data_IF_751944073961
#
_entry.id   IF_751944073961
#
_cell.length_a   1.000
_cell.length_b   1.000
_cell.length_c   1.000
_cell.angle_alpha   90.00
_cell.angle_beta   90.00
_cell.angle_gamma   90.00
#
_symmetry.space_group_name_H-M   'P 1'
#
loop_
_entity.id
_entity.type
_entity.pdbx_description
1 polymer ?
#
# COMPACT_ATOMS: atom_id res chain seq x y z
N UNK A 1 16.81 -13.29 22.33
CA UNK A 1 16.74 -12.23 21.41
C UNK A 1 15.41 -13.24 20.26
N UNK A 2 14.54 -12.20 19.93
CA UNK A 2 13.71 -12.83 19.17
C UNK A 2 14.64 -12.32 17.61
N UNK A 3 14.08 -13.40 17.23
CA UNK A 3 15.66 -13.82 15.89
C UNK A 3 14.13 -13.40 14.66
N UNK A 4 12.73 -13.37 14.83
CA UNK A 4 11.85 -13.46 14.19
C UNK A 4 11.87 -12.04 12.71
N UNK A 5 11.49 -12.48 11.38
CA UNK A 5 11.97 -11.29 10.51
C UNK A 5 11.11 -9.76 10.69
N UNK A 6 11.95 -8.91 10.58
CA UNK A 6 11.23 -7.42 10.93
C UNK A 6 10.93 -6.90 9.78
N UNK A 7 9.76 -6.24 9.50
CA UNK A 7 9.42 -4.61 8.62
C UNK A 7 9.52 -3.68 9.42
N UNK A 8 10.93 -3.03 9.28
CA UNK A 8 11.59 -1.99 9.63
C UNK A 8 10.50 -0.21 8.88
N UNK A 9 9.37 0.58 9.60
CA UNK A 9 9.37 1.52 9.26
C UNK A 9 10.07 2.88 9.89
N UNK A 10 10.32 3.35 8.87
CA UNK A 10 11.02 4.50 9.53
C UNK A 10 9.97 5.84 9.57
N UNK A 11 9.89 6.09 10.67
CA UNK A 11 9.09 7.47 10.81
C UNK A 11 9.64 8.94 10.50
N UNK A 12 10.54 8.74 10.43
CA UNK A 12 10.83 10.34 9.61
C UNK A 12 10.63 10.26 8.32
N UNK A 13 11.28 9.32 7.62
CA UNK A 13 11.07 9.60 6.23
C UNK A 13 9.51 9.27 5.77
N UNK A 14 8.51 8.51 6.49
CA UNK A 14 7.16 8.40 6.29
C UNK A 14 6.71 10.24 6.42
N UNK A 15 6.70 10.98 7.72
CA UNK A 15 6.89 12.08 8.16
C UNK A 15 7.57 13.10 6.63
N UNK A 16 8.61 12.88 6.39
CA UNK A 16 8.97 13.37 5.18
C UNK A 16 8.09 13.54 4.41
N UNK A 17 8.18 12.17 3.75
CA UNK A 17 7.12 11.86 2.56
C UNK A 17 5.85 12.97 2.61
N UNK A 18 5.27 12.80 3.54
CA UNK A 18 3.60 13.79 3.82
C UNK A 18 4.35 14.74 3.72
N UNK A 19 4.84 15.36 4.30
CA UNK A 19 5.01 17.14 4.37
C UNK A 19 5.38 17.30 2.87
N UNK A 20 6.49 16.83 2.95
CA UNK A 20 6.28 17.01 0.66
C UNK A 20 5.23 16.78 0.09
N UNK A 21 4.57 16.01 0.13
CA UNK A 21 2.75 15.65 -0.22
C UNK A 21 2.03 16.83 0.14
N UNK A 22 2.11 17.41 1.48
CA UNK A 22 1.31 18.38 1.52
C UNK A 22 1.93 19.81 1.07
N UNK A 23 3.30 19.99 1.13
CA UNK A 23 3.46 21.23 -0.27
C UNK A 23 3.38 21.27 -0.78
N UNK A 24 3.18 20.34 -1.40
CA UNK A 24 2.91 20.19 -3.18
C UNK A 24 1.27 19.94 -3.23
N UNK A 25 0.58 19.86 -2.53
CA UNK A 25 -0.87 19.60 -2.16
C UNK A 25 -1.32 21.00 -1.61
N UNK A 26 -1.35 22.31 -1.72
CA UNK A 26 -1.16 23.04 -0.24
C UNK A 26 -2.92 23.32 0.03
N UNK A 27 -3.85 23.08 -1.13
CA UNK A 27 -5.37 23.17 -0.93
C UNK A 27 -6.15 22.05 -0.96
N UNK A 28 -4.97 21.14 -0.73
CA UNK A 28 -5.88 19.46 -0.50
C UNK A 28 -5.53 18.30 0.67
N UNK A 29 -7.00 18.12 1.75
CA UNK A 29 -6.41 17.33 2.56
C UNK A 29 -5.66 16.34 2.08
N UNK A 30 -4.93 15.65 3.15
CA UNK A 30 -4.37 14.23 3.24
C UNK A 30 -5.37 13.10 3.57
N UNK A 31 -5.53 12.59 2.32
CA UNK A 31 -6.21 10.35 2.90
C UNK A 31 -5.27 9.93 2.30
N UNK A 32 -4.37 9.64 3.46
CA UNK A 32 -3.86 8.14 3.17
C UNK A 32 -4.67 6.79 3.70
N UNK A 33 -4.22 5.77 2.69
CA UNK A 33 -4.95 5.06 1.98
C UNK A 33 -4.26 3.82 3.02
N UNK A 34 -5.34 2.74 3.77
CA UNK A 34 -4.30 2.25 4.81
C UNK A 34 -5.17 0.79 4.91
N UNK A 35 -5.75 0.56 3.43
CA UNK A 35 -6.44 -0.77 2.71
C UNK A 35 -5.42 -2.37 2.92
N UNK A 36 -6.01 -3.32 2.72
CA UNK A 36 -5.18 -4.44 3.12
C UNK A 36 -4.12 -4.50 4.63
N UNK A 37 -4.71 -3.93 5.69
CA UNK A 37 -4.09 -3.60 6.72
C UNK A 37 -3.02 -2.79 6.53
N UNK A 38 -3.15 -1.87 6.14
CA UNK A 38 -2.19 -0.49 5.71
C UNK A 38 -0.75 -1.37 4.66
N UNK A 39 -1.44 -2.18 4.02
CA UNK A 39 -0.73 -3.01 2.70
C UNK A 39 0.40 -3.99 3.71
N UNK A 40 -0.01 -4.51 4.32
CA UNK A 40 0.64 -5.68 5.61
C UNK A 40 1.42 -5.05 6.34
N UNK A 41 1.36 -3.80 6.61
CA UNK A 41 2.51 -2.99 7.44
C UNK A 41 1.58 -2.93 9.01
N UNK A 42 0.38 -3.28 8.78
CA UNK A 42 -0.02 -2.77 10.49
C UNK A 42 -0.48 -1.42 10.56
N UNK A 43 -1.99 -1.31 10.30
CA UNK A 43 -2.84 -0.29 10.56
C UNK A 43 -2.25 0.38 12.03
N UNK A 44 -2.11 -0.19 13.10
CA UNK A 44 -1.64 -0.06 14.45
C UNK A 44 -0.21 0.78 14.41
N UNK A 45 0.38 0.08 13.61
CA UNK A 45 2.17 1.06 13.57
C UNK A 45 2.31 2.06 12.62
N UNK A 46 1.17 1.99 11.49
CA UNK A 46 0.96 3.41 10.60
C UNK A 46 0.65 4.34 11.31
N UNK A 47 -0.41 4.39 11.91
CA UNK A 47 -1.10 5.42 12.57
C UNK A 47 -0.62 6.12 13.79
N UNK A 48 -0.48 5.39 14.84
CA UNK A 48 1.60 6.06 15.51
C UNK A 48 2.01 6.85 14.80
N UNK A 49 2.44 6.66 13.46
CA UNK A 49 3.54 7.70 12.68
C UNK A 49 2.36 8.45 12.20
N UNK A 50 1.35 9.27 11.33
CA UNK A 50 0.69 9.06 10.95
C UNK A 50 -0.38 10.20 11.27
N UNK A 51 -1.15 9.57 12.64
CA UNK A 51 -2.39 10.08 13.24
C UNK A 51 -1.89 11.98 13.34
N UNK A 52 -1.20 12.20 13.71
CA UNK A 52 -0.73 14.02 13.74
C UNK A 52 -0.54 14.56 12.08
N UNK A 53 -0.48 13.85 10.88
CA UNK A 53 0.34 14.31 9.49
C UNK A 53 -0.77 14.34 8.57
N UNK A 54 -1.64 13.30 8.81
CA UNK A 54 -2.84 13.57 7.82
C UNK A 54 -4.32 13.36 8.04
N UNK A 55 -5.05 13.63 7.01
CA UNK A 55 -6.26 14.65 7.52
C UNK A 55 -7.49 13.50 7.70
N UNK A 56 -7.30 12.33 6.92
CA UNK A 56 -8.41 10.96 6.35
C UNK A 56 -7.52 10.06 6.47
N UNK A 57 -8.51 9.10 6.68
CA UNK A 57 -7.69 7.83 6.13
C UNK A 57 -8.92 7.02 5.00
N UNK A 58 -8.60 6.39 4.09
CA UNK A 58 -9.34 5.56 3.30
C UNK A 58 -8.41 3.96 3.78
N UNK A 59 -9.89 3.11 3.50
CA UNK A 59 -10.14 1.51 4.28
C UNK A 59 -11.22 1.09 2.55
N UNK A 60 -10.82 0.27 3.04
CA UNK A 60 -11.39 -0.50 1.96
C UNK A 60 -12.82 -1.83 2.95
N UNK A 61 -12.56 -2.41 4.11
CA UNK A 61 -13.15 -3.20 4.65
C UNK A 61 -13.75 -2.88 6.21
N UNK A 62 -14.99 -2.84 6.64
CA UNK A 62 -15.35 -2.98 8.45
C UNK A 62 -14.27 -3.26 9.42
N UNK A 63 -13.67 -4.42 8.96
CA UNK A 63 -12.39 -4.97 9.93
C UNK A 63 -11.42 -3.44 10.09
N UNK A 64 -10.96 -2.86 9.41
CA UNK A 64 -9.95 -1.64 9.23
C UNK A 64 -10.84 -0.56 10.11
N UNK A 65 -11.97 -0.54 9.53
CA UNK A 65 -12.75 0.79 10.74
C UNK A 65 -12.68 0.64 11.96
N UNK A 66 -12.53 -1.04 12.46
CA UNK A 66 -12.56 -1.26 13.98
C UNK A 66 -11.25 -1.28 14.77
N UNK A 67 -10.18 -1.23 13.85
CA UNK A 67 -8.81 -1.12 13.95
C UNK A 67 -8.48 0.60 14.43
N UNK A 68 -8.77 1.39 12.94
CA UNK A 68 -8.72 2.38 13.54
C UNK A 68 -10.05 2.88 14.48
N UNK A 69 -10.94 2.32 15.37
CA UNK A 69 -11.77 3.09 16.09
C UNK A 69 -11.18 2.50 17.18
N UNK A 70 -10.38 1.54 17.50
CA UNK A 70 -9.56 1.22 18.84
C UNK A 70 -8.94 1.69 19.06
N UNK A 71 -8.29 2.43 18.12
CA UNK A 71 -6.89 3.59 18.39
C UNK A 71 -7.37 4.48 18.48
N UNK A 72 -8.76 4.95 18.83
CA UNK A 72 -9.21 6.46 18.79
C UNK A 72 -8.80 7.01 17.72
N UNK A 73 -9.38 7.05 16.36
CA UNK A 73 -9.27 7.82 15.62
C UNK A 73 -10.64 8.44 15.61
N UNK A 74 -10.43 9.74 15.47
CA UNK A 74 -11.98 10.65 15.06
C UNK A 74 -11.34 11.42 14.18
N UNK A 75 -10.48 10.85 13.02
CA UNK A 75 -10.87 12.16 11.49
C UNK A 75 -11.76 11.11 10.45
N UNK A 76 -11.41 11.63 9.46
CA UNK A 76 -12.75 11.29 8.55
C UNK A 76 -12.27 9.86 8.07
N UNK A 77 -12.87 8.66 7.77
CA UNK A 77 -12.29 7.78 7.54
C UNK A 77 -13.03 7.12 6.09
N UNK A 78 -13.15 7.14 5.17
CA UNK A 78 -13.67 6.81 3.93
C UNK A 78 -13.57 5.37 3.49
N UNK A 79 -14.47 5.01 3.25
CA UNK A 79 -15.22 3.69 3.09
C UNK A 79 -14.85 3.30 1.37
N UNK A 80 -13.71 2.75 0.50
CA UNK A 80 -13.21 3.37 -0.99
C UNK A 80 -14.20 2.54 -1.48
N UNK A 81 -15.01 1.00 -0.76
CA UNK A 81 -15.55 0.11 -1.32
C UNK A 81 -17.47 0.30 -1.07
N UNK A 82 -17.54 1.55 -0.50
CA UNK A 82 -18.71 1.34 0.31
C UNK A 82 -19.08 0.99 1.17
N UNK A 83 -20.34 1.32 1.54
CA UNK A 83 -21.23 0.62 2.90
C UNK A 83 -22.25 -0.12 2.22
N UNK A 84 -22.41 -1.34 2.78
CA UNK A 84 -23.56 -1.75 2.43
C UNK A 84 -24.29 -2.02 3.54
N UNK A 85 -25.95 -1.96 4.00
CA UNK A 85 -26.62 -1.66 4.94
C UNK A 85 -26.67 -2.32 5.97
N UNK A 86 -26.26 -3.75 5.36
CA UNK A 86 -26.13 -5.37 6.25
C UNK A 86 -24.57 -5.52 7.00
N UNK A 87 -23.69 -4.04 6.41
CA UNK A 87 -22.76 -4.30 7.46
C UNK A 87 -22.69 -3.62 8.56
N UNK A 88 -23.64 -2.67 8.98
CA UNK A 88 -23.85 -2.24 10.27
C UNK A 88 -24.97 -2.70 11.00
N UNK A 89 -24.92 -3.72 11.87
CA UNK A 89 -26.14 -3.61 12.80
C UNK A 89 -26.54 -1.78 13.56
N UNK A 90 -25.62 -0.96 13.04
CA UNK A 90 -26.04 0.14 13.32
C UNK A 90 -26.20 1.82 12.56
N UNK A 91 -26.62 2.79 13.20
CA UNK A 91 -26.00 4.25 12.61
C UNK A 91 -24.66 4.10 11.90
N UNK A 92 -24.56 4.88 10.41
CA UNK A 92 -22.59 5.40 10.13
C UNK A 92 -22.73 6.39 10.80
N UNK A 93 -21.55 5.51 11.62
CA UNK A 93 -21.33 6.88 12.26
C UNK A 93 -20.37 8.36 11.49
N UNK A 94 -20.55 9.45 12.35
CA UNK A 94 -20.36 10.79 11.99
C UNK A 94 -19.26 10.62 10.82
N UNK A 95 -18.33 10.48 11.60
CA UNK A 95 -16.73 10.97 10.59
C UNK A 95 -16.53 9.43 9.69
N UNK A 96 -17.09 8.68 9.05
CA UNK A 96 -17.26 7.84 8.23
C UNK A 96 -18.21 8.24 6.72
N UNK A 97 -17.14 8.26 5.76
CA UNK A 97 -17.75 9.05 4.36
C UNK A 97 -17.51 7.81 3.69
N UNK A 98 -18.82 7.53 3.21
CA UNK A 98 -19.18 5.95 2.28
C UNK A 98 -18.80 6.52 0.48
N UNK A 99 -18.41 5.52 -0.07
CA UNK A 99 -18.47 5.85 -1.46
C UNK A 99 -19.61 5.22 -1.90
N UNK A 100 -20.66 5.95 -2.57
CA UNK A 100 -21.43 5.35 -3.58
C UNK A 100 -21.13 4.81 -4.98
N UNK A 101 -20.79 3.95 -5.14
CA UNK A 101 -20.47 3.26 -6.01
C UNK A 101 -21.34 2.82 -7.54
N UNK A 102 -22.77 2.06 -6.90
CA UNK A 102 -23.85 1.33 -7.68
C UNK A 102 -25.46 1.65 -7.22
N UNK A 103 -26.12 1.21 -7.51
CA UNK A 103 -27.32 1.73 -7.20
C UNK A 103 -27.84 0.80 -5.94
N UNK A 104 -27.44 -0.06 -5.47
CA UNK A 104 -27.75 -0.52 -4.31
C UNK A 104 -27.09 0.19 -2.85
N UNK A 105 -26.05 0.81 -3.07
CA UNK A 105 -25.70 1.55 -2.09
C UNK A 105 -26.04 3.22 -1.69
N UNK A 106 -26.68 3.37 -3.04
CA UNK A 106 -27.40 4.81 -2.97
C UNK A 106 -28.79 4.73 -2.44
N UNK A 107 -29.45 3.66 -2.59
CA UNK A 107 -30.94 2.89 -1.81
C UNK A 107 -30.35 3.15 -0.67
N UNK A 108 -29.61 2.36 -0.14
CA UNK A 108 -29.50 1.97 1.20
C UNK A 108 -28.91 3.43 1.36
N UNK A 109 -28.32 4.01 1.24
CA UNK A 109 -28.08 5.52 1.85
C UNK A 109 -28.62 6.52 2.14
N UNK A 110 -30.04 6.61 0.94
CA UNK A 110 -30.76 6.96 1.05
C UNK A 110 -32.03 6.53 1.92
N UNK A 111 -31.92 5.51 2.25
CA UNK A 111 -33.30 4.96 3.19
C UNK A 111 -32.75 4.59 5.03
N UNK A 112 -31.45 4.65 5.41
CA UNK A 112 -30.51 4.53 6.77
C UNK A 112 -30.00 5.97 7.04
N UNK A 113 -29.39 6.92 6.16
CA UNK A 113 -28.65 7.67 6.79
C UNK A 113 -29.63 9.19 6.70
N UNK A 114 -30.15 9.38 8.03
CA UNK A 114 -30.82 10.68 8.37
C UNK A 114 -30.19 11.93 8.31
N UNK A 115 -28.47 11.94 7.91
CA UNK A 115 -27.75 12.77 8.39
C UNK A 115 -27.89 14.00 6.92
N UNK A 116 -28.75 14.58 6.23
CA UNK A 116 -28.62 14.73 5.51
C UNK A 116 -27.42 16.18 4.74
N UNK A 117 -26.46 16.39 5.91
CA UNK A 117 -25.56 17.23 5.78
C UNK A 117 -24.37 16.52 5.84
N UNK A 118 -24.09 15.26 6.10
CA UNK A 118 -23.07 14.23 6.23
C UNK A 118 -22.22 14.01 4.61
N UNK A 119 -20.68 14.03 4.92
CA UNK A 119 -20.83 14.38 4.03
C UNK A 119 -20.37 12.53 2.82
N UNK A 120 -20.67 12.74 1.80
CA UNK A 120 -20.89 11.64 0.87
C UNK A 120 -20.13 11.39 -0.40
N UNK A 121 -19.34 10.80 -0.98
CA UNK A 121 -18.84 10.75 -2.21
C UNK A 121 -19.66 9.99 -3.08
N UNK A 122 -20.03 10.33 -4.33
CA UNK A 122 -20.46 9.67 -5.34
C UNK A 122 -19.67 9.40 -6.52
N UNK A 123 -19.26 8.00 -7.02
CA UNK A 123 -18.34 7.37 -7.51
C UNK A 123 -18.49 7.65 -9.30
N UNK A 124 -18.18 8.39 -9.79
CA UNK A 124 -17.85 9.05 -11.22
C UNK A 124 -16.76 7.73 -12.18
N UNK A 125 -16.79 6.72 -13.11
CA UNK A 125 -16.19 6.08 -13.58
C UNK A 125 -15.57 6.54 -14.81
N UNK A 126 -14.49 7.51 -14.60
CA UNK A 126 -13.53 8.18 -16.15
C UNK A 126 -13.27 7.34 -17.09
N UNK A 127 -13.78 6.11 -16.26
CA UNK A 127 -12.73 4.92 -18.02
C UNK A 127 -11.75 3.67 -16.55
N UNK A 128 -11.71 3.42 -15.70
CA UNK A 128 -11.31 2.26 -14.91
C UNK A 128 -11.81 1.31 -15.41
N UNK A 129 -13.60 1.30 -15.60
CA UNK A 129 -13.99 0.26 -15.63
C UNK A 129 -14.55 -0.72 -14.84
N UNK A 130 -14.39 -0.48 -13.44
CA UNK A 130 -14.69 -0.79 -12.03
C UNK A 130 -16.00 -0.96 -10.82
N UNK A 131 -15.69 0.43 -10.76
CA UNK A 131 -17.36 0.90 -10.15
C UNK A 131 -17.80 2.33 -10.32
N UNK A 132 -18.79 2.95 -9.97
CA UNK A 132 -19.22 3.71 -10.29
C UNK A 132 -20.13 3.71 -11.44
N UNK A 133 -20.44 5.19 -12.35
CA UNK A 133 -21.49 5.59 -12.63
C UNK A 133 -20.56 6.63 -14.18
N UNK A 134 -21.15 5.83 -15.53
CA UNK A 134 -21.16 6.95 -16.56
C UNK A 134 -21.56 8.38 -16.24
N UNK A 135 -21.67 9.13 -16.74
CA UNK A 135 -22.04 11.26 -16.79
C UNK A 135 -23.41 10.49 -16.39
N UNK A 136 -24.54 9.84 -17.25
CA UNK A 136 -25.59 10.41 -17.68
C UNK A 136 -26.52 9.93 -16.48
N UNK A 137 -26.17 8.35 -15.55
CA UNK A 137 -26.41 7.69 -14.40
C UNK A 137 -26.17 8.19 -13.35
N UNK A 138 -24.42 9.16 -13.36
CA UNK A 138 -24.32 9.46 -12.39
C UNK A 138 -25.08 11.13 -11.80
N UNK A 139 -25.34 11.95 -13.42
CA UNK A 139 -26.24 13.06 -13.05
C UNK A 139 -27.54 12.71 -12.14
N UNK A 140 -28.23 11.98 -12.93
CA UNK A 140 -29.83 11.03 -12.74
C UNK A 140 -29.28 10.57 -10.58
N UNK A 141 -28.45 10.20 -10.45
CA UNK A 141 -28.00 9.68 -8.95
C UNK A 141 -27.73 10.51 -7.71
N UNK A 142 -27.18 11.62 -8.57
CA UNK A 142 -26.96 12.93 -8.30
C UNK A 142 -28.22 13.47 -7.54
N UNK A 143 -28.66 14.14 -8.73
CA UNK A 143 -30.43 14.52 -8.66
C UNK A 143 -31.15 13.94 -7.84
N UNK A 144 -31.30 12.62 -7.70
CA UNK A 144 -32.25 11.58 -6.68
C UNK A 144 -31.32 11.92 -5.36
N UNK A 145 -30.30 11.80 -4.95
CA UNK A 145 -29.83 12.30 -3.66
C UNK A 145 -30.02 13.54 -3.05
N UNK A 146 -30.04 14.64 -3.78
CA UNK A 146 -30.62 16.01 -3.74
C UNK A 146 -31.60 16.41 -3.15
N UNK A 147 -32.56 15.10 -4.43
CA UNK A 147 -34.11 15.16 -4.30
C UNK A 147 -34.78 14.46 -2.58
N UNK A 148 -33.84 14.07 -2.49
CA UNK A 148 -33.89 13.24 -0.57
C UNK A 148 -33.30 14.46 0.26
N UNK A 149 -32.62 15.56 0.04
CA UNK A 149 -32.18 16.53 0.86
C UNK A 149 -30.77 16.15 0.77
N UNK A 150 -30.16 15.14 0.19
CA UNK A 150 -28.51 15.06 0.39
C UNK A 150 -27.63 16.47 -0.01
N UNK A 151 -26.97 17.44 0.41
CA UNK A 151 -26.35 18.67 0.52
C UNK A 151 -24.81 18.58 0.21
N UNK A 152 -24.20 17.62 1.26
CA UNK A 152 -22.67 17.27 1.02
C UNK A 152 -22.28 16.20 0.04
N UNK A 153 -22.34 16.20 -0.99
CA UNK A 153 -21.87 15.39 -1.80
C UNK A 153 -20.52 15.56 -2.73
N UNK A 154 -19.66 15.20 -2.73
CA UNK A 154 -18.22 14.83 -3.46
C UNK A 154 -18.52 13.85 -4.89
N UNK A 155 -18.04 14.55 -5.79
CA UNK A 155 -17.37 13.68 -7.09
C UNK A 155 -16.10 12.78 -7.12
N UNK A 156 -16.25 11.36 -6.66
CA UNK A 156 -15.05 10.77 -6.58
C UNK A 156 -14.68 9.99 -7.68
N UNK A 157 -13.58 10.10 -7.99
CA UNK A 157 -12.94 9.10 -9.33
C UNK A 157 -11.96 8.36 -9.09
N UNK A 158 -11.73 7.41 -9.87
CA UNK A 158 -9.95 6.60 -9.44
C UNK A 158 -9.14 6.78 -11.13
N UNK A 159 -8.45 7.34 -10.77
CA UNK A 159 -7.61 7.80 -12.03
C UNK A 159 -6.51 6.19 -12.73
N UNK A 160 -7.15 5.72 -13.41
CA UNK A 160 -6.74 4.02 -13.81
C UNK A 160 -5.13 4.01 -14.17
N UNK A 161 -4.26 5.11 -14.21
CA UNK A 161 -2.78 4.98 -14.57
C UNK A 161 -1.61 5.27 -13.07
N UNK A 162 -1.22 4.34 -13.24
CA UNK A 162 -0.07 4.35 -11.94
C UNK A 162 1.31 5.72 -13.05
N UNK A 163 2.20 5.02 -11.90
CA UNK A 163 3.76 6.08 -12.43
C UNK A 163 4.22 6.20 -13.66
N UNK A 164 4.15 4.84 -15.05
CA UNK A 164 4.39 4.71 -16.02
C UNK A 164 3.57 5.36 -16.70
N UNK A 165 2.48 5.78 -16.25
CA UNK A 165 1.42 6.28 -17.42
C UNK A 165 1.01 7.43 -16.97
N UNK A 166 1.38 8.25 -15.99
CA UNK A 166 0.76 9.43 -15.79
C UNK A 166 0.41 10.66 -17.13
N UNK A 167 1.30 10.82 -18.40
CA UNK A 167 0.84 11.38 -19.23
C UNK A 167 -0.36 10.63 -19.84
N UNK A 168 -0.84 9.62 -19.64
CA UNK A 168 -1.62 9.17 -20.10
C UNK A 168 -3.26 9.26 -19.38
N UNK A 169 -3.02 10.17 -18.22
CA UNK A 169 -3.79 10.36 -17.25
C UNK A 169 -5.32 11.90 -17.41
N UNK A 170 -4.51 12.30 -18.63
CA UNK A 170 -5.12 13.81 -18.70
C UNK A 170 -6.80 13.80 -19.26
N UNK A 171 -6.18 12.91 -19.85
CA UNK A 171 -8.15 12.44 -20.94
C UNK A 171 -9.44 12.12 -19.63
N UNK A 172 -8.58 11.29 -18.71
CA UNK A 172 -9.85 10.87 -17.64
C UNK A 172 -9.87 11.96 -16.61
N UNK A 173 -8.46 12.99 -16.16
CA UNK A 173 -8.99 14.19 -15.33
C UNK A 173 -10.04 15.41 -16.03
N UNK A 174 -9.84 15.27 -17.56
CA UNK A 174 -10.12 16.69 -18.11
C UNK A 174 -12.10 15.73 -18.34
N UNK A 175 -12.31 14.78 -18.07
CA UNK A 175 -13.65 14.29 -17.50
C UNK A 175 -14.30 14.57 -16.45
N UNK A 176 -13.51 14.40 -15.57
CA UNK A 176 -13.98 14.83 -14.24
C UNK A 176 -13.87 15.49 -14.17
N UNK A 177 -13.26 16.83 -14.62
CA UNK A 177 -13.33 18.70 -14.07
C UNK A 177 -14.59 18.71 -15.22
N UNK A 178 -14.54 18.43 -16.14
CA UNK A 178 -16.00 18.53 -16.75
C UNK A 178 -16.94 18.58 -16.27
N UNK A 179 -16.96 17.07 -15.70
CA UNK A 179 -18.36 17.24 -14.75
C UNK A 179 -18.40 17.58 -13.49
N UNK A 180 -16.95 17.70 -12.72
CA UNK A 180 -17.64 18.71 -11.61
C UNK A 180 -17.49 19.94 -11.94
N UNK A 181 -17.61 20.99 -12.92
CA UNK A 181 -18.14 22.27 -13.31
C UNK A 181 -19.45 22.25 -13.75
N UNK A 182 -19.75 21.10 -14.48
CA UNK A 182 -21.00 21.59 -14.83
C UNK A 182 -21.98 21.10 -13.54
N UNK A 183 -21.44 20.10 -12.65
CA UNK A 183 -22.58 19.62 -11.23
C UNK A 183 -21.64 20.54 -9.96
N UNK A 184 -20.86 21.30 -10.21
CA UNK A 184 -20.88 22.30 -8.95
C UNK A 184 -19.95 21.55 -8.27
N UNK A 185 -19.85 20.59 -8.10
CA UNK A 185 -19.38 19.59 -7.25
C UNK A 185 -18.00 20.26 -6.91
N UNK A 186 -17.59 19.64 -5.28
CA UNK A 186 -16.34 19.37 -5.02
C UNK A 186 -15.96 18.09 -5.72
N UNK A 187 -14.46 17.89 -5.58
CA UNK A 187 -13.94 16.78 -6.35
C UNK A 187 -12.91 15.79 -5.60
N UNK A 188 -12.53 14.47 -5.81
CA UNK A 188 -11.76 13.58 -5.21
C UNK A 188 -10.94 12.88 -6.12
N UNK A 189 -9.73 12.72 -6.88
CA UNK A 189 -9.36 11.75 -7.95
C UNK A 189 -7.87 11.34 -7.58
N UNK A 190 -7.45 11.68 -7.57
CA UNK A 190 -5.54 11.81 -7.21
C UNK A 190 -5.60 10.57 -6.69
N UNK A 191 -4.85 9.94 -6.95
CA UNK A 191 -4.11 8.81 -6.52
C UNK A 191 -2.11 9.00 -5.95
N UNK A 192 -1.79 8.70 -5.62
CA UNK A 192 0.14 8.72 -5.41
C UNK A 192 0.64 9.26 -6.66
N UNK A 193 0.42 8.99 -7.91
CA UNK A 193 0.93 9.30 -9.01
C UNK A 193 0.70 10.76 -9.04
N UNK A 194 -0.62 11.00 -9.14
CA UNK A 194 -1.45 12.38 -9.60
C UNK A 194 -0.85 13.27 -8.79
N UNK A 195 -1.01 13.19 -7.08
CA UNK A 195 -0.57 13.75 -5.86
C UNK A 195 0.11 14.28 -6.29
N UNK A 196 1.48 13.69 -6.98
CA UNK A 196 3.00 13.93 -7.31
C UNK A 196 3.56 14.69 -8.37
N UNK A 197 2.84 14.43 -9.00
CA UNK A 197 3.61 14.95 -10.82
C UNK A 197 2.80 15.68 -11.23
N UNK A 198 0.99 15.86 -10.95
CA UNK A 198 -0.03 16.95 -11.42
C UNK A 198 -0.86 17.59 -10.25
N UNK A 199 -0.69 18.77 -9.45
CA UNK A 199 -0.71 19.04 -8.40
C UNK A 199 -1.98 20.76 -8.78
N UNK A 200 -1.72 20.73 -9.54
CA UNK A 200 -2.61 22.26 -9.71
C UNK A 200 -4.37 22.10 -9.45
N UNK A 201 -4.80 21.00 -8.93
CA UNK A 201 -6.10 20.80 -8.49
C UNK A 201 -6.55 21.01 -7.39
N UNK A 202 -7.69 21.94 -7.02
CA UNK A 202 -8.56 22.41 -5.92
C UNK A 202 -8.87 21.09 -5.36
N UNK A 203 -8.24 19.75 -4.91
CA UNK A 203 -9.83 18.50 -4.73
C UNK A 203 -9.92 18.87 -3.11
N UNK A 204 -10.85 18.22 -2.58
CA UNK A 204 -11.73 17.88 -1.25
C UNK A 204 -9.83 16.96 -0.65
N UNK A 205 -9.52 15.94 -1.01
CA UNK A 205 -8.57 15.25 -0.42
C UNK A 205 -7.82 14.94 -2.14
N UNK A 206 -6.58 14.43 -1.58
CA UNK A 206 -5.95 13.84 -2.36
C UNK A 206 -6.03 12.64 -1.51
N UNK A 207 -5.49 11.41 -2.38
CA UNK A 207 -5.13 9.98 -1.71
C UNK A 207 -3.94 9.37 -2.54
N UNK A 208 -3.08 9.36 -1.23
CA UNK A 208 -1.92 8.79 -1.34
C UNK A 208 -1.63 7.70 -0.20
N UNK A 209 -0.90 6.34 -0.65
CA UNK A 209 -0.35 5.26 -0.09
C UNK A 209 0.96 5.05 -0.90
N UNK A 210 1.61 4.75 -1.66
CA UNK A 210 2.69 4.47 -2.30
C UNK A 210 3.47 5.87 -2.52
N UNK A 211 3.04 7.02 -2.16
CA UNK A 211 3.69 8.14 -2.04
C UNK A 211 4.08 8.12 -0.85
N UNK A 212 3.07 7.86 0.22
CA UNK A 212 3.28 8.13 1.69
C UNK A 212 4.91 6.94 2.34
N UNK A 213 4.30 5.76 1.79
CA UNK A 213 5.55 4.46 2.17
C UNK A 213 6.74 5.30 1.17
N UNK A 214 6.73 5.92 -0.06
CA UNK A 214 7.54 5.85 -0.84
C UNK A 214 8.38 4.70 -1.66
N UNK A 215 7.69 3.24 -1.55
CA UNK A 215 8.36 2.94 -2.28
C UNK A 215 8.15 2.61 -3.53
N UNK A 216 8.04 3.35 -4.59
CA UNK A 216 7.81 3.75 -5.69
C UNK A 216 9.27 4.79 -6.06
N UNK A 217 9.81 5.41 -5.09
CA UNK A 217 11.05 6.50 -4.95
C UNK A 217 10.83 7.63 -6.04
N UNK A 218 9.71 8.03 -6.37
CA UNK A 218 9.65 8.92 -7.58
C UNK A 218 8.98 9.76 -7.13
N UNK A 219 9.38 11.18 -6.99
CA UNK A 219 10.18 11.72 -7.37
C UNK A 219 11.37 11.55 -6.78
N UNK A 220 12.49 11.84 -6.66
CA UNK A 220 13.38 11.36 -5.85
C UNK A 220 13.57 12.14 -3.99
N UNK A 221 12.83 12.90 -3.94
CA UNK A 221 12.47 13.98 -2.91
C UNK A 221 11.77 12.50 -1.82
N UNK A 222 10.94 11.91 -2.46
CA UNK A 222 9.94 10.76 -1.96
C UNK A 222 11.03 9.59 -1.63
N UNK A 223 10.79 8.92 -0.53
CA UNK A 223 12.07 8.00 0.09
C UNK A 223 11.26 6.96 0.86
N UNK A 224 12.30 5.89 0.31
CA UNK A 224 11.65 4.48 0.89
C UNK A 224 11.76 4.70 1.94
N UNK A 225 10.46 4.44 2.84
CA UNK A 225 10.43 4.18 4.69
C UNK A 225 10.36 2.67 4.70
N UNK A 226 10.53 1.74 4.09
CA UNK A 226 10.37 0.85 4.61
C UNK A 226 11.54 -0.72 4.55
N UNK A 227 11.74 -1.38 5.34
CA UNK A 227 13.11 -2.26 5.03
C UNK A 227 12.47 -3.92 5.80
N UNK A 228 12.96 -4.49 5.26
CA UNK A 228 12.14 -5.93 5.49
C UNK A 228 13.79 -7.01 5.71
N UNK A 229 13.98 -7.29 6.72
CA UNK A 229 15.64 -8.00 7.52
C UNK A 229 14.74 -9.17 8.04
N UNK A 230 15.71 -10.05 7.77
CA UNK A 230 15.63 -11.37 7.98
C UNK A 230 17.28 -11.88 9.00
N UNK A 231 17.43 -12.12 9.60
CA UNK A 231 18.45 -12.95 10.60
C UNK A 231 19.08 -14.01 10.17
N UNK A 232 20.70 -13.97 9.94
CA UNK A 232 21.42 -14.98 9.79
C UNK A 232 21.68 -16.38 10.52
N UNK A 233 20.72 -17.59 10.62
CA UNK A 233 20.89 -17.98 11.32
C UNK A 233 21.85 -19.39 11.61
N UNK A 234 22.37 -19.63 10.39
CA UNK A 234 23.21 -20.29 10.08
C UNK A 234 24.65 -20.17 8.84
N UNK A 235 25.36 -20.16 9.28
CA UNK A 235 26.57 -20.26 7.76
C UNK A 235 27.19 -21.53 7.88
N UNK A 236 27.11 -21.80 6.43
CA UNK A 236 27.91 -23.49 6.24
C UNK A 236 28.14 -23.33 4.82
N UNK A 237 30.13 -24.04 4.83
CA UNK A 237 30.77 -24.33 4.12
C UNK A 237 30.19 -25.57 2.99
N UNK A 238 29.71 -25.57 1.90
CA UNK A 238 29.07 -26.67 1.28
C UNK A 238 30.16 -27.07 0.06
N UNK A 239 31.32 -28.36 0.12
CA UNK A 239 31.83 -28.71 -1.12
C UNK A 239 31.30 -28.75 -2.29
N UNK A 240 31.79 -28.72 -3.26
CA UNK A 240 31.31 -29.10 -5.21
C UNK A 240 31.20 -30.38 -4.92
N UNK A 241 29.85 -30.36 -5.65
CA UNK A 241 29.60 -31.25 -6.34
C UNK A 241 28.36 -31.42 -5.08
N UNK A 242 27.80 -31.09 -3.90
CA UNK A 242 27.00 -31.51 -3.62
C UNK A 242 25.70 -30.56 -3.89
N UNK A 243 24.28 -30.58 -2.78
CA UNK A 243 23.05 -30.28 -3.45
C UNK A 243 22.65 -29.46 -2.10
N UNK A 244 22.21 -28.19 -2.45
CA UNK A 244 21.18 -27.40 -1.58
C UNK A 244 19.73 -27.47 -1.51
N UNK A 245 19.16 -27.38 -0.01
CA UNK A 245 17.18 -27.31 0.06
C UNK A 245 16.75 -29.08 -0.86
N UNK A 246 15.53 -28.96 -0.46
CA UNK A 246 14.59 -30.52 -0.70
C UNK A 246 14.98 -30.77 -2.20
N UNK A 247 14.18 -32.12 -2.19
CA UNK A 247 14.74 -32.24 -3.94
C UNK A 247 15.66 -32.23 -5.07
N UNK A 248 16.86 -32.02 -4.35
CA UNK A 248 18.70 -31.55 -5.14
C UNK A 248 18.26 -30.41 -5.85
N UNK A 249 17.31 -29.08 -5.17
CA UNK A 249 16.94 -27.71 -5.94
C UNK A 249 18.26 -27.27 -6.64
N UNK A 250 19.38 -26.81 -5.95
CA UNK A 250 20.46 -26.41 -6.08
C UNK A 250 22.09 -27.25 -6.35
N UNK A 251 22.19 -27.22 -7.23
CA UNK A 251 23.79 -28.01 -7.40
C UNK A 251 25.06 -27.25 -7.19
N UNK A 252 26.12 -27.53 -6.57
CA UNK A 252 27.44 -26.84 -5.83
C UNK A 252 28.55 -27.35 -6.80
N UNK A 253 28.66 -26.09 -8.27
CA UNK A 253 29.18 -26.29 -9.38
C UNK A 253 30.55 -26.01 -8.75
N UNK A 254 30.89 -25.47 -7.37
CA UNK A 254 32.11 -25.17 -6.79
C UNK A 254 31.93 -24.72 -5.06
N UNK A 255 32.85 -24.72 -4.57
CA UNK A 255 32.67 -24.76 -2.77
C UNK A 255 32.39 -23.38 -3.17
N UNK A 256 30.86 -23.41 -1.72
CA UNK A 256 30.26 -22.04 -1.72
C UNK A 256 29.96 -22.13 -0.23
N UNK A 257 30.27 -20.80 0.34
CA UNK A 257 29.34 -20.89 1.74
C UNK A 257 28.28 -20.29 1.70
N UNK A 258 27.72 -20.47 2.33
CA UNK A 258 25.76 -20.34 2.54
C UNK A 258 25.61 -20.20 3.38
N UNK A 259 25.09 -18.42 3.71
CA UNK A 259 23.82 -18.09 4.70
C UNK A 259 22.84 -18.70 4.70
N UNK A 260 22.17 -18.97 5.68
CA UNK A 260 20.55 -19.86 5.73
C UNK A 260 20.52 -18.47 6.62
N UNK A 261 18.79 -17.81 6.46
CA UNK A 261 18.15 -16.38 6.61
C UNK A 261 17.16 -17.16 6.94
N UNK A 262 16.60 -16.76 7.91
CA UNK A 262 15.25 -16.98 9.14
C UNK A 262 13.82 -16.26 8.37
N UNK A 263 13.93 -16.46 6.77
CA UNK A 263 12.81 -16.31 6.27
C UNK A 263 11.83 -16.98 5.09
N UNK A 264 11.34 -17.26 4.65
CA UNK A 264 10.80 -18.31 3.87
C UNK A 264 9.59 -18.31 2.87
N UNK A 265 8.72 -19.03 2.48
CA UNK A 265 7.72 -18.75 1.73
C UNK A 265 6.37 -18.40 2.74
N UNK A 266 6.38 -19.09 4.01
CA UNK A 266 5.26 -18.98 5.15
C UNK A 266 5.43 -17.45 5.62
N UNK A 267 6.65 -17.06 5.43
CA UNK A 267 6.56 -15.04 5.99
C UNK A 267 6.20 -14.34 5.27
N UNK A 268 5.85 -15.13 3.90
CA UNK A 268 5.32 -13.99 2.37
C UNK A 268 6.31 -13.66 1.65
N UNK A 269 7.13 -14.19 1.53
CA UNK A 269 8.30 -14.53 0.46
C UNK A 269 7.46 -15.58 -0.76
N UNK A 270 7.71 -15.07 -2.09
CA UNK A 270 7.08 -16.47 -2.77
C UNK A 270 7.55 -17.63 -3.14
N UNK A 271 6.97 -18.82 -3.55
CA UNK A 271 7.62 -19.83 -3.39
C UNK A 271 8.74 -20.17 -4.53
N UNK A 272 8.34 -19.52 -5.66
CA UNK A 272 9.26 -19.31 -6.82
C UNK A 272 10.09 -18.30 -6.90
N UNK A 273 11.15 -18.99 -7.24
CA UNK A 273 12.50 -17.95 -7.49
C UNK A 273 13.42 -18.34 -9.09
N UNK A 274 13.18 -16.94 -9.05
CA UNK A 274 14.45 -17.17 -10.47
C UNK A 274 15.85 -17.31 -10.58
N UNK A 275 16.10 -18.19 -10.77
CA UNK A 275 17.55 -18.57 -11.35
C UNK A 275 19.07 -17.34 -11.08
N UNK A 276 18.08 -16.25 -11.37
CA UNK A 276 19.25 -14.84 -11.24
C UNK A 276 18.63 -14.01 -10.04
N UNK A 277 18.19 -14.71 -9.32
CA UNK A 277 17.54 -13.62 -8.04
C UNK A 277 18.46 -13.50 -6.51
N UNK A 278 19.06 -12.34 -6.56
CA UNK A 278 20.08 -12.08 -5.77
C UNK A 278 19.47 -10.98 -4.38
N UNK A 279 20.61 -11.24 -3.22
CA UNK A 279 20.01 -10.17 -2.67
C UNK A 279 21.27 -9.21 -2.49
N UNK A 280 21.49 -7.65 -2.46
CA UNK A 280 22.40 -7.12 -2.00
C UNK A 280 22.79 -7.12 -1.02
N UNK A 281 24.07 -7.25 -0.37
CA UNK A 281 24.61 -7.32 0.88
C UNK A 281 25.58 -6.59 0.77
N UNK A 282 25.81 -5.24 1.75
CA UNK A 282 27.20 -4.98 1.81
C UNK A 282 27.52 -4.19 0.40
N UNK A 283 26.89 -3.94 -0.45
CA UNK A 283 26.77 -3.57 -2.21
C UNK A 283 27.17 -4.88 -2.65
N UNK A 284 26.95 -5.77 -2.04
CA UNK A 284 27.66 -7.12 -3.13
C UNK A 284 26.34 -7.80 -3.54
N UNK A 285 26.76 -8.36 -4.50
CA UNK A 285 25.11 -9.21 -5.04
C UNK A 285 25.33 -10.40 -4.84
N UNK A 286 24.68 -11.06 -3.85
CA UNK A 286 24.87 -12.53 -3.33
C UNK A 286 23.58 -13.50 -3.74
N UNK A 287 23.78 -14.63 -4.88
CA UNK A 287 23.39 -15.21 -4.98
C UNK A 287 21.65 -15.82 -4.38
N UNK A 288 20.71 -16.23 -4.28
CA UNK A 288 19.79 -16.81 -3.79
C UNK A 288 19.65 -18.02 -4.35
N UNK A 289 20.18 -18.95 -3.60
CA UNK A 289 19.97 -20.76 -4.18
C UNK A 289 18.70 -21.33 -4.40
N UNK A 290 18.07 -21.28 -2.99
CA UNK A 290 17.08 -21.87 -2.82
C UNK A 290 15.79 -20.75 -1.27
N UNK A 291 14.26 -21.59 -1.62
CA UNK A 291 13.85 -20.74 -0.48
C UNK A 291 13.04 -22.19 0.02
N UNK A 292 12.79 -22.67 1.21
CA UNK A 292 11.82 -23.35 1.64
C UNK A 292 11.22 -22.28 2.78
N UNK A 293 10.06 -23.67 3.46
CA UNK A 293 8.88 -22.53 4.84
C UNK A 293 9.42 -21.57 5.43
N UNK A 294 10.47 -21.93 5.77
CA UNK A 294 11.13 -20.85 7.03
C UNK A 294 12.49 -20.70 6.43
N UNK A 295 13.09 -20.64 5.54
CA UNK A 295 14.61 -20.34 5.39
C UNK A 295 15.15 -20.04 3.60
N UNK A 296 15.34 -18.89 4.09
CA UNK A 296 16.41 -19.06 2.47
C UNK A 296 17.50 -18.67 2.26
N UNK A 297 18.20 -19.78 1.56
CA UNK A 297 19.63 -20.04 1.14
C UNK A 297 20.27 -18.54 0.44
N UNK A 298 21.49 -18.37 0.99
CA UNK A 298 22.30 -17.44 0.01
C UNK A 298 23.98 -17.27 -0.14
N UNK A 299 24.42 -17.18 -1.42
CA UNK A 299 25.79 -17.60 -1.59
C UNK A 299 26.66 -16.37 -0.94
N UNK A 300 27.31 -16.60 0.15
CA UNK A 300 27.62 -15.71 0.22
C UNK A 300 29.58 -15.04 0.50
N UNK A 301 29.37 -16.46 -0.08
CA UNK A 301 31.13 -16.98 -0.53
C UNK A 301 32.22 -15.58 -1.15
N UNK A 302 31.46 -14.66 -1.52
CA UNK A 302 32.52 -13.40 -1.96
C UNK A 302 32.56 -12.97 -0.65
N UNK A 303 31.73 -12.47 0.42
CA UNK A 303 32.01 -11.71 1.07
C UNK A 303 32.35 -12.61 2.83
N UNK A 304 32.11 -13.96 2.95
CA UNK A 304 31.73 -14.88 3.61
C UNK A 304 32.75 -14.19 5.53
N UNK A 305 33.46 -13.48 5.45
CA UNK A 305 34.62 -12.74 6.02
C UNK A 305 33.96 -11.51 6.97
N UNK A 306 32.70 -11.21 6.41
CA UNK A 306 32.26 -9.58 6.30
C UNK A 306 31.06 -9.84 7.35
N UNK A 307 30.82 -11.47 7.38
CA UNK A 307 29.08 -11.60 8.18
C UNK A 307 29.42 -12.81 8.83
N UNK A 308 28.59 -12.78 10.10
CA UNK A 308 28.60 -13.59 11.18
C UNK A 308 27.45 -13.40 11.74
N UNK A 309 26.92 -15.41 12.18
CA UNK A 309 25.69 -15.49 12.59
C UNK A 309 25.40 -14.33 13.55
N UNK A 310 23.75 -14.48 13.51
CA UNK A 310 22.80 -13.30 14.09
C UNK A 310 23.04 -11.71 13.46
N UNK A 311 23.46 -11.64 11.94
CA UNK A 311 23.63 -10.51 11.23
C UNK A 311 22.50 -10.14 10.66
N UNK A 312 21.66 -8.97 10.73
CA UNK A 312 20.51 -8.60 10.08
C UNK A 312 20.43 -8.30 8.97
N UNK A 313 20.02 -9.00 7.79
CA UNK A 313 20.30 -8.89 6.48
C UNK A 313 18.81 -8.11 6.02
N UNK A 314 19.00 -7.08 5.42
CA UNK A 314 17.95 -6.07 4.57
C UNK A 314 17.87 -6.75 3.12
N UNK A 315 16.31 -7.34 2.99
CA UNK A 315 16.58 -8.49 1.72
C UNK A 315 15.36 -7.03 0.50
N UNK A 316 14.94 -5.84 1.23
CA UNK A 316 14.68 -4.45 0.55
C UNK A 316 14.61 -3.66 1.37
N UNK A 317 14.83 -2.09 1.08
CA UNK A 317 14.73 -1.16 1.96
C UNK A 317 15.79 0.04 1.23
N UNK A 318 15.64 1.12 2.05
CA UNK A 318 16.82 2.59 1.21
C UNK A 318 18.37 1.42 1.40
N UNK A 319 18.89 0.74 1.73
CA UNK A 319 20.38 0.11 1.75
C UNK A 319 20.33 -1.21 0.61
N UNK A 320 19.29 -1.46 0.24
CA UNK A 320 19.13 -3.19 -0.74
C UNK A 320 18.47 -2.58 -1.78
N UNK A 321 17.95 -3.98 -2.23
CA UNK A 321 16.95 -3.57 -3.26
C UNK A 321 15.99 -2.39 -3.32
N UNK A 322 15.30 -1.94 -4.43
CA UNK A 322 14.22 -1.70 -4.51
C UNK A 322 12.94 -2.50 -4.04
N UNK A 323 11.53 -2.19 -3.81
CA UNK A 323 10.71 -3.33 -3.76
C UNK A 323 10.45 -4.04 -4.67
N UNK A 324 10.27 -3.20 -5.64
CA UNK A 324 9.57 -3.99 -7.19
C UNK A 324 11.14 -4.59 -7.86
N UNK A 325 12.53 -4.44 -7.31
CA UNK A 325 13.62 -5.43 -7.70
C UNK A 325 13.36 -6.86 -6.93
N UNK A 326 13.11 -6.56 -5.55
CA UNK A 326 12.07 -7.56 -4.55
C UNK A 326 11.69 -8.65 -5.01
N UNK A 327 10.00 -8.07 -5.68
CA UNK A 327 8.86 -8.42 -6.02
C UNK A 327 8.94 -9.32 -6.89
N UNK A 328 10.17 -8.73 -8.25
CA UNK A 328 9.86 -9.54 -9.71
C UNK A 328 11.01 -10.59 -9.38
N UNK A 329 11.68 -11.02 -8.41
CA UNK A 329 12.44 -12.13 -8.16
C UNK A 329 10.94 -13.34 -7.98
N UNK A 330 10.16 -12.95 -7.84
CA UNK A 330 9.55 -13.85 -6.92
C UNK A 330 8.04 -14.07 -8.04
N UNK A 331 7.87 -13.36 -9.47
CA UNK A 331 6.66 -13.32 -9.93
C UNK A 331 5.70 -12.13 -9.58
N UNK A 332 5.73 -11.76 -8.65
CA UNK A 332 4.90 -10.59 -8.33
C UNK A 332 4.62 -9.43 -8.17
N UNK A 333 3.75 -8.85 -7.81
CA UNK A 333 3.84 -7.12 -7.43
C UNK A 333 4.12 -6.55 -5.97
N UNK A 334 4.37 -5.28 -6.32
CA UNK A 334 4.25 -4.73 -5.28
C UNK A 334 4.31 -4.90 -3.80
N UNK A 335 2.55 -4.91 -4.23
CA UNK A 335 1.80 -4.78 -3.29
C UNK A 335 1.64 -5.98 -2.65
N UNK A 336 1.44 -6.96 -3.34
CA UNK A 336 1.54 -8.33 -3.14
C UNK A 336 2.84 -8.73 -1.88
N UNK A 337 3.96 -8.41 -2.48
CA UNK A 337 5.08 -7.98 -1.52
C UNK A 337 5.29 -7.70 -0.21
N UNK A 338 4.49 -6.51 -0.01
CA UNK A 338 4.18 -6.08 1.47
C UNK A 338 2.62 -7.29 1.89
N UNK A 339 1.45 -7.25 1.30
CA UNK A 339 0.60 -7.62 1.63
C UNK A 339 0.41 -9.19 2.09
N UNK A 340 1.54 -9.99 1.93
CA UNK A 340 2.06 -11.36 1.91
C UNK A 340 2.56 -11.72 3.26
N UNK A 341 3.31 -10.32 4.03
CA UNK A 341 3.68 -11.09 4.83
C UNK A 341 3.13 -11.36 5.85
N UNK A 342 3.53 -12.56 6.34
CA UNK A 342 2.37 -13.04 7.56
C UNK A 342 2.50 -12.57 8.84
N UNK A 343 1.50 -11.80 8.85
CA UNK A 343 1.59 -10.77 10.57
C UNK A 343 1.95 -11.61 11.54
N UNK A 344 1.94 -12.96 11.90
CA UNK A 344 2.02 -13.59 13.08
C UNK A 344 3.78 -14.24 13.07
N UNK A 345 4.44 -14.43 11.78
CA UNK A 345 5.94 -14.55 11.77
C UNK A 345 6.75 -13.54 11.50
N UNK A 346 6.15 -12.23 10.19
CA UNK A 346 6.87 -11.19 10.10
C UNK A 346 6.62 -10.00 11.07
N UNK A 347 7.57 -9.51 12.17
CA UNK A 347 7.45 -8.37 13.42
C UNK A 347 7.35 -7.17 12.52
N UNK A 348 6.15 -6.15 12.76
CA UNK A 348 6.48 -5.14 12.42
C UNK A 348 7.05 -3.93 13.73
N UNK A 349 7.99 -2.99 13.43
CA UNK A 349 8.90 -2.22 14.22
C UNK A 349 9.06 -0.64 13.83
N UNK A 350 8.17 0.20 14.10
CA UNK A 350 8.14 1.64 14.23
C UNK A 350 9.84 1.84 14.79
N UNK A 351 10.45 2.89 13.81
CA UNK A 351 11.63 3.55 14.33
C UNK A 351 11.70 5.12 14.10
#
# INVERSE_FOLDING_TARGET
>A
MNLSPIVEINSKLVKSNIEYLRNKNPHSKIMFIVKANAYGIGIENIYKVTNDLVDAYGIARIEEYYVLKSLGCTKDIVFLSGIYAECFDFKIPKNVIPILGNELLIKDYIKYEDDKSKQVMLDFDCGMGRFGFYRDDFIKHLDMLKSFGFSNIILFSHIPTGYNGYNKSKKYIDKILSLAEETKLKYTFSNSPVSLFDTDFQQEYIRSSSAVLGYDQEPKEIKFSLSLKACIISIRDIPKGEYISYGNEYFCNKDTTVAILNIGYADGLGCEIHHDSYLLINATKCSILSINMDYLYVDISAIKHQLKMLDMIELFGPNSLSLEQHANMYNITKDEALTKLNALRVRKLVR
#
